data_IF_445881651904
#
_entry.id   IF_445881651904
#
_cell.length_a   1.000
_cell.length_b   1.000
_cell.length_c   1.000
_cell.angle_alpha   90.00
_cell.angle_beta   90.00
_cell.angle_gamma   90.00
#
_symmetry.space_group_name_H-M   'P 1'
#
loop_
_entity.id
_entity.type
_entity.pdbx_description
1 polymer ?
#
# COMPACT_ATOMS: atom_id res chain seq x y z
N UNK A 1 -0.92 16.87 -9.28
CA UNK A 1 -1.97 17.13 -8.28
C UNK A 1 -3.09 17.91 -9.48
N UNK A 2 -4.33 18.47 -8.76
CA UNK A 2 -5.15 19.34 -9.98
C UNK A 2 -6.11 20.11 -9.11
N UNK A 3 -6.13 20.96 -9.27
CA UNK A 3 -7.43 21.70 -8.83
C UNK A 3 -8.80 21.74 -10.12
N UNK A 4 -10.06 22.28 -9.32
CA UNK A 4 -11.10 22.40 -10.08
C UNK A 4 -11.00 24.28 -10.67
N UNK A 5 -10.63 24.12 -12.19
CA UNK A 5 -11.40 25.93 -12.08
C UNK A 5 -12.61 26.16 -11.61
N UNK A 6 -13.01 27.13 -12.04
CA UNK A 6 -14.28 28.26 -11.84
C UNK A 6 -15.45 27.22 -13.33
N UNK A 7 -14.88 26.76 -14.13
CA UNK A 7 -15.57 26.07 -14.96
C UNK A 7 -16.24 24.82 -14.97
N UNK A 8 -15.58 24.40 -13.61
CA UNK A 8 -15.25 22.88 -13.04
C UNK A 8 -14.71 22.09 -13.59
N UNK A 9 -13.94 22.34 -14.70
CA UNK A 9 -12.75 21.61 -15.45
C UNK A 9 -11.53 21.51 -14.87
N UNK A 10 -10.50 20.00 -14.43
CA UNK A 10 -9.74 19.32 -13.74
C UNK A 10 -8.44 20.36 -14.37
N UNK A 11 -7.57 21.03 -14.18
CA UNK A 11 -6.17 22.01 -14.35
C UNK A 11 -5.32 21.06 -13.43
N UNK A 12 -4.57 20.32 -14.32
CA UNK A 12 -3.29 19.18 -13.83
C UNK A 12 -1.68 20.65 -13.63
N UNK A 13 -1.47 20.63 -12.10
CA UNK A 13 -0.36 21.43 -11.91
C UNK A 13 0.60 20.25 -10.46
N UNK A 14 2.14 20.57 -10.69
CA UNK A 14 2.56 20.14 -9.70
C UNK A 14 3.12 20.86 -8.57
N UNK A 15 2.20 21.94 -8.37
CA UNK A 15 2.47 22.82 -7.15
C UNK A 15 1.48 22.09 -6.03
N UNK A 16 1.50 22.04 -5.02
CA UNK A 16 1.15 21.68 -3.82
C UNK A 16 -0.74 22.50 -3.89
N UNK A 17 -0.04 23.85 -3.82
CA UNK A 17 -0.64 24.81 -3.34
C UNK A 17 -1.02 25.90 -5.15
N UNK A 18 -3.29 26.13 -4.61
CA UNK A 18 -3.06 26.67 -6.42
C UNK A 18 -3.07 28.43 -5.92
N UNK A 19 -3.17 28.96 -6.96
CA UNK A 19 -2.75 30.01 -7.16
C UNK A 19 -4.04 30.87 -6.19
N UNK A 20 -5.13 30.59 -6.09
CA UNK A 20 -6.04 30.89 -4.97
C UNK A 20 -5.60 30.18 -3.11
N UNK A 21 -4.31 29.84 -2.79
CA UNK A 21 -4.38 29.44 -2.00
C UNK A 21 -4.56 28.40 -1.18
N UNK A 22 -5.32 27.16 -1.99
CA UNK A 22 -5.96 25.77 -1.63
C UNK A 22 -5.12 24.99 -2.22
N UNK A 23 -5.46 23.61 -1.28
CA UNK A 23 -4.32 22.06 -1.13
C UNK A 23 -4.90 22.00 -2.47
N UNK A 24 -4.03 21.45 -3.88
CA UNK A 24 -4.17 20.83 -4.91
C UNK A 24 -4.76 19.33 -4.40
N UNK A 25 -5.36 18.69 -5.26
CA UNK A 25 -5.78 16.93 -4.80
C UNK A 25 -5.04 16.50 -6.04
N UNK A 26 -5.05 14.78 -5.08
CA UNK A 26 -4.23 14.36 -6.46
C UNK A 26 -5.00 14.04 -7.55
N UNK A 27 -4.52 13.70 -8.74
CA UNK A 27 -4.41 13.59 -10.06
C UNK A 27 -4.84 12.36 -10.08
N UNK A 28 -4.33 11.04 -9.55
CA UNK A 28 -4.37 9.78 -9.49
C UNK A 28 -5.98 9.64 -8.87
N UNK A 29 -6.80 8.50 -9.69
CA UNK A 29 -7.43 8.29 -8.71
C UNK A 29 -7.41 6.84 -7.87
N UNK A 30 -6.68 7.71 -6.50
CA UNK A 30 -6.83 6.64 -5.35
C UNK A 30 -7.88 6.07 -4.68
N UNK A 31 -8.16 4.63 -5.05
CA UNK A 31 -9.11 3.91 -4.05
C UNK A 31 -8.98 4.26 -2.70
N UNK A 32 -10.21 4.67 -2.22
CA UNK A 32 -10.36 5.04 -0.98
C UNK A 32 -10.31 3.98 0.01
N UNK A 33 -8.95 3.83 0.37
CA UNK A 33 -8.69 2.83 1.46
C UNK A 33 -9.52 3.48 2.62
N UNK A 34 -10.53 2.79 3.39
CA UNK A 34 -10.95 3.38 4.46
C UNK A 34 -10.16 2.88 5.64
N UNK A 35 -9.05 3.22 5.96
CA UNK A 35 -8.69 2.58 7.24
C UNK A 35 -7.55 3.58 7.69
N UNK A 36 -7.93 4.52 8.07
CA UNK A 36 -7.42 5.31 9.45
C UNK A 36 -6.80 3.97 10.79
N UNK A 37 -6.27 3.11 11.03
CA UNK A 37 -5.35 2.69 12.10
C UNK A 37 -4.31 2.63 11.77
N UNK A 38 -3.19 3.65 12.03
CA UNK A 38 -1.87 4.28 12.22
C UNK A 38 -1.36 3.23 13.78
N UNK A 39 -1.02 1.77 13.24
CA UNK A 39 -0.58 0.92 14.31
C UNK A 39 0.53 0.49 13.52
N UNK A 40 1.79 1.16 12.91
CA UNK A 40 3.26 0.69 12.49
C UNK A 40 2.79 1.05 10.89
N UNK A 41 3.46 1.89 10.89
CA UNK A 41 4.31 1.99 9.11
C UNK A 41 5.42 1.24 9.54
N UNK A 42 5.42 0.56 7.87
CA UNK A 42 5.73 -0.44 7.22
C UNK A 42 5.04 -2.02 7.12
N UNK A 43 4.70 -2.28 6.09
CA UNK A 43 4.29 -3.75 5.39
C UNK A 43 2.69 -3.95 5.37
N UNK A 44 2.44 -3.27 4.36
CA UNK A 44 1.20 -2.83 3.71
C UNK A 44 1.15 -2.98 2.02
N UNK A 45 2.45 -4.04 1.55
CA UNK A 45 2.80 -3.67 0.21
C UNK A 45 3.23 -5.53 -0.09
N UNK A 46 3.16 -6.28 1.27
CA UNK A 46 3.20 -7.84 1.25
C UNK A 46 2.12 -8.55 1.82
N UNK A 47 0.61 -7.78 1.62
CA UNK A 47 -0.21 -8.57 2.34
C UNK A 47 -1.31 -9.39 0.83
N UNK A 48 -0.32 -10.06 0.15
CA UNK A 48 -0.60 -11.25 -1.39
C UNK A 48 0.17 -12.44 -0.84
N UNK A 49 -0.49 -13.70 -0.15
CA UNK A 49 0.71 -14.81 -0.21
C UNK A 49 0.95 -14.78 -1.19
N UNK A 50 2.49 -15.30 -1.30
CA UNK A 50 3.43 -15.27 -2.72
C UNK A 50 2.97 -16.00 -3.61
N UNK A 51 2.34 -15.47 -4.76
CA UNK A 51 1.95 -17.00 -5.42
C UNK A 51 2.98 -17.72 -6.28
N UNK A 52 2.07 -18.82 -5.75
CA UNK A 52 3.09 -20.44 -6.22
C UNK A 52 3.05 -19.86 -7.73
N UNK A 53 4.31 -19.93 -7.86
CA UNK A 53 5.22 -19.98 -9.29
C UNK A 53 6.29 -21.28 -9.59
N UNK A 54 5.66 -21.72 -10.49
CA UNK A 54 6.05 -23.50 -10.73
C UNK A 54 7.63 -23.00 -11.08
N UNK A 55 8.24 -21.79 -11.68
CA UNK A 55 9.48 -21.91 -12.53
C UNK A 55 9.96 -21.11 -10.96
N UNK A 56 10.12 -20.79 -10.21
CA UNK A 56 10.37 -20.69 -8.89
C UNK A 56 11.26 -22.00 -7.88
N UNK A 57 12.49 -22.23 -8.89
CA UNK A 57 13.69 -22.99 -8.26
C UNK A 57 14.04 -23.02 -6.81
N UNK A 58 14.12 -21.66 -6.47
CA UNK A 58 14.41 -21.52 -4.44
C UNK A 58 13.50 -20.91 -3.67
N UNK A 59 11.89 -21.93 -4.17
CA UNK A 59 10.74 -21.75 -3.10
C UNK A 59 11.39 -22.78 -1.90
N UNK A 60 12.20 -23.61 -2.17
CA UNK A 60 11.97 -24.36 -0.84
C UNK A 60 13.78 -23.97 0.05
N UNK A 61 14.03 -23.36 -0.72
CA UNK A 61 15.37 -22.14 0.67
C UNK A 61 14.64 -21.00 0.78
N UNK A 62 14.06 -20.72 -0.06
CA UNK A 62 12.81 -19.09 0.90
C UNK A 62 12.15 -19.44 2.00
N UNK A 63 11.39 -20.77 1.77
CA UNK A 63 10.73 -21.36 3.21
C UNK A 63 11.15 -21.66 4.65
N UNK A 64 12.69 -22.14 4.25
CA UNK A 64 13.59 -22.55 5.58
C UNK A 64 13.98 -21.50 5.69
N UNK A 65 14.49 -19.94 4.86
CA UNK A 65 14.85 -19.05 5.56
C UNK A 65 13.22 -18.22 6.88
N UNK A 66 12.21 -18.39 5.62
CA UNK A 66 11.33 -17.93 6.47
C UNK A 66 10.89 -18.46 7.39
N UNK A 67 11.11 -19.57 8.08
CA UNK A 67 10.83 -20.27 8.99
C UNK A 67 11.57 -20.44 9.69
N UNK A 68 13.25 -20.68 9.90
CA UNK A 68 14.29 -19.70 10.91
C UNK A 68 14.41 -18.44 11.20
N UNK A 69 13.60 -17.64 10.64
CA UNK A 69 13.29 -16.19 11.21
C UNK A 69 12.11 -15.93 11.37
N UNK A 70 11.32 -16.83 11.62
CA UNK A 70 9.60 -16.61 11.88
C UNK A 70 9.32 -15.44 11.74
N UNK A 71 9.01 -15.61 10.34
CA UNK A 71 8.38 -14.46 9.47
C UNK A 71 7.48 -15.00 8.84
N UNK A 72 6.71 -16.12 8.93
CA UNK A 72 5.37 -17.00 8.53
C UNK A 72 4.14 -16.93 9.67
N UNK A 73 3.52 -16.24 9.32
CA UNK A 73 1.99 -15.61 9.82
C UNK A 73 1.25 -16.98 10.51
N UNK A 74 1.57 -18.28 10.08
CA UNK A 74 1.10 -19.66 10.64
C UNK A 74 2.17 -19.96 12.07
N UNK A 75 3.30 -19.44 12.45
CA UNK A 75 4.22 -19.82 13.72
C UNK A 75 3.88 -18.31 14.76
N UNK A 76 2.82 -17.50 14.26
CA UNK A 76 2.06 -16.35 15.32
C UNK A 76 0.63 -17.80 16.20
N UNK A 77 0.70 -17.55 17.54
CA UNK A 77 -0.05 -18.13 18.31
C UNK A 77 -1.45 -17.36 17.42
N UNK A 78 -2.52 -18.49 17.62
CA UNK A 78 -4.01 -18.31 17.29
C UNK A 78 -4.60 -17.18 18.43
N UNK A 79 -5.04 -16.20 17.97
CA UNK A 79 -5.28 -15.41 18.87
C UNK A 79 -6.64 -16.09 20.11
N UNK A 80 -6.75 -16.44 20.91
CA UNK A 80 -7.66 -17.51 21.95
C UNK A 80 -8.92 -16.63 21.66
N UNK A 81 -9.96 -16.60 21.67
CA UNK A 81 -11.01 -15.92 22.13
C UNK A 81 -11.48 -15.99 23.57
#
# INVERSE_FOLDING_TARGET
MYYLNEKGERVYTFKKVDPLGHPTQSAHPGKPTNCKTYRNELILFYFFPAKFSPDDQYSRQRLKLKTRYKLLLTQTPLAKC
#
